data_IF_102934438687
#
_entry.id   IF_102934438687
#
_cell.length_a   1.000
_cell.length_b   1.000
_cell.length_c   1.000
_cell.angle_alpha   90.00
_cell.angle_beta   90.00
_cell.angle_gamma   90.00
#
_symmetry.space_group_name_H-M   'P 1'
#
loop_
_entity.id
_entity.type
_entity.pdbx_description
1 polymer ?
2 non-polymer ?
3 water ?
#
# COMPACT_ATOMS: atom_id res chain seq x y z
N UNK A 7 -8.37 26.54 -1.93
CA UNK A 7 -8.57 27.35 -0.71
C UNK A 7 -9.19 26.51 0.39
N UNK A 8 -10.23 25.74 0.04
CA UNK A 8 -10.91 24.91 1.04
C UNK A 8 -9.97 23.82 1.56
N UNK A 9 -9.22 23.18 0.66
CA UNK A 9 -8.27 22.16 1.10
C UNK A 9 -7.08 22.79 1.82
N UNK A 10 -6.67 23.99 1.43
CA UNK A 10 -5.59 24.68 2.14
C UNK A 10 -5.99 25.00 3.58
N UNK A 11 -7.26 25.33 3.79
CA UNK A 11 -7.76 25.55 5.15
C UNK A 11 -7.80 24.25 5.95
N UNK A 12 -8.23 23.16 5.32
CA UNK A 12 -8.27 21.87 6.00
C UNK A 12 -6.87 21.41 6.37
N UNK A 13 -5.93 21.53 5.43
CA UNK A 13 -4.55 21.17 5.70
C UNK A 13 -3.98 21.96 6.86
N UNK A 14 -4.31 23.26 6.94
CA UNK A 14 -3.79 24.11 8.01
C UNK A 14 -4.22 23.62 9.38
N UNK A 15 -5.52 23.34 9.55
CA UNK A 15 -6.02 22.79 10.81
C UNK A 15 -5.23 21.55 11.20
N UNK A 16 -5.03 20.65 10.24
CA UNK A 16 -4.33 19.38 10.51
C UNK A 16 -2.90 19.64 10.95
N UNK A 17 -2.19 20.52 10.23
CA UNK A 17 -0.78 20.77 10.52
C UNK A 17 -0.61 21.47 11.87
N UNK A 18 -1.46 22.44 12.17
CA UNK A 18 -1.36 23.13 13.46
C UNK A 18 -1.65 22.17 14.61
N UNK A 19 -2.64 21.30 14.43
CA UNK A 19 -2.93 20.30 15.45
C UNK A 19 -1.77 19.33 15.62
N UNK A 20 -1.22 18.85 14.51
CA UNK A 20 -0.10 17.91 14.57
C UNK A 20 1.09 18.56 15.27
N UNK A 21 1.32 19.84 15.03
CA UNK A 21 2.43 20.54 15.66
C UNK A 21 2.36 20.44 17.19
N UNK A 22 1.18 20.69 17.77
CA UNK A 22 0.99 20.56 19.20
C UNK A 22 0.32 19.24 19.58
N UNK A 23 0.63 18.17 18.85
CA UNK A 23 0.07 16.86 19.18
C UNK A 23 0.52 16.40 20.57
N UNK A 24 1.76 16.70 20.94
CA UNK A 24 2.29 16.25 22.22
C UNK A 24 1.55 16.86 23.41
N UNK A 25 0.65 17.82 23.19
CA UNK A 25 -0.20 18.35 24.23
C UNK A 25 -1.68 18.18 23.88
N UNK A 26 -2.00 17.24 23.00
CA UNK A 26 -3.37 16.83 22.73
C UNK A 26 -3.62 15.46 23.34
N UNK A 27 -4.90 15.12 23.47
CA UNK A 27 -5.29 13.83 24.05
C UNK A 27 -6.70 13.50 23.60
N UNK A 28 -7.09 12.24 23.85
CA UNK A 28 -8.42 11.79 23.48
C UNK A 28 -9.50 12.58 24.20
N UNK A 29 -9.26 12.93 25.47
CA UNK A 29 -10.24 13.70 26.22
C UNK A 29 -10.21 15.19 25.87
N UNK A 30 -9.12 15.67 25.24
CA UNK A 30 -8.97 17.07 24.85
C UNK A 30 -8.66 17.12 23.37
N UNK A 31 -9.70 17.05 22.55
CA UNK A 31 -9.56 17.28 21.12
C UNK A 31 -10.71 18.15 20.66
N UNK A 32 -10.38 19.27 20.00
CA UNK A 32 -11.40 20.16 19.45
C UNK A 32 -12.44 19.38 18.67
N UNK A 33 -13.72 19.66 18.96
CA UNK A 33 -14.80 19.08 18.19
C UNK A 33 -14.67 19.44 16.72
N UNK A 34 -14.22 20.66 16.43
CA UNK A 34 -13.97 21.07 15.06
C UNK A 34 -12.79 20.31 14.45
N UNK A 35 -11.85 19.85 15.29
CA UNK A 35 -10.69 19.11 14.77
C UNK A 35 -11.05 17.66 14.46
N UNK A 36 -11.76 16.99 15.38
CA UNK A 36 -12.21 15.63 15.11
C UNK A 36 -13.05 15.59 13.85
N UNK A 37 -13.77 16.68 13.56
CA UNK A 37 -14.47 16.80 12.29
C UNK A 37 -13.50 16.92 11.13
N UNK A 38 -12.45 17.72 11.30
CA UNK A 38 -11.49 17.92 10.22
C UNK A 38 -10.78 16.61 9.86
N UNK A 39 -10.28 15.92 10.88
CA UNK A 39 -9.69 14.59 10.67
C UNK A 39 -10.65 13.69 9.91
N UNK A 40 -11.93 13.69 10.31
CA UNK A 40 -12.90 12.85 9.63
C UNK A 40 -13.14 13.31 8.19
N UNK A 41 -12.98 14.61 7.92
CA UNK A 41 -13.10 15.07 6.54
C UNK A 41 -11.96 14.50 5.68
N UNK A 42 -10.74 14.47 6.23
CA UNK A 42 -9.61 13.91 5.50
C UNK A 42 -9.78 12.40 5.32
N UNK A 43 -10.22 11.71 6.37
CA UNK A 43 -10.46 10.28 6.26
C UNK A 43 -11.49 9.97 5.18
N UNK A 44 -12.53 10.80 5.07
CA UNK A 44 -13.54 10.59 4.05
C UNK A 44 -12.97 10.77 2.65
N UNK A 45 -12.11 11.77 2.49
CA UNK A 45 -11.51 12.03 1.19
C UNK A 45 -10.51 10.95 0.80
N UNK A 46 -9.78 10.40 1.78
CA UNK A 46 -8.93 9.25 1.51
C UNK A 46 -9.76 8.07 1.09
N UNK A 47 -10.91 7.88 1.75
CA UNK A 47 -11.75 6.72 1.52
C UNK A 47 -12.42 6.75 0.15
N UNK A 48 -12.75 7.94 -0.36
CA UNK A 48 -13.38 8.02 -1.66
C UNK A 48 -12.41 8.42 -2.76
N UNK A 49 -11.11 8.50 -2.47
CA UNK A 49 -10.10 8.68 -3.50
C UNK A 49 -9.85 10.10 -3.90
N UNK A 50 -10.55 11.07 -3.32
CA UNK A 50 -10.34 12.46 -3.68
C UNK A 50 -9.08 13.03 -3.06
N UNK A 51 -8.63 12.45 -1.95
CA UNK A 51 -7.29 12.61 -1.43
C UNK A 51 -6.55 11.30 -1.59
N UNK A 52 -5.25 11.36 -1.91
CA UNK A 52 -4.41 10.19 -1.88
C UNK A 52 -3.06 10.58 -1.30
N UNK A 53 -2.43 9.64 -0.57
CA UNK A 53 -1.26 9.99 0.23
C UNK A 53 -0.06 10.31 -0.65
N UNK A 54 0.10 9.58 -1.75
CA UNK A 54 1.18 9.85 -2.70
C UNK A 54 0.63 9.88 -4.12
N UNK A 55 1.30 10.66 -4.95
CA UNK A 55 0.77 11.02 -6.25
C UNK A 55 1.94 11.16 -7.20
N UNK A 56 1.77 10.72 -8.44
CA UNK A 56 2.76 10.93 -9.47
C UNK A 56 2.47 12.28 -10.14
N UNK A 57 3.39 13.23 -9.97
CA UNK A 57 3.24 14.58 -10.52
C UNK A 57 4.47 14.84 -11.38
N UNK A 58 4.23 15.26 -12.63
CA UNK A 58 5.30 15.53 -13.59
C UNK A 58 6.31 14.38 -13.62
N UNK A 59 5.79 13.15 -13.64
CA UNK A 59 6.62 11.97 -13.74
C UNK A 59 7.36 11.58 -12.49
N UNK A 60 7.10 12.23 -11.36
CA UNK A 60 7.77 11.92 -10.11
C UNK A 60 6.74 11.60 -9.04
N UNK A 61 6.95 10.49 -8.33
CA UNK A 61 6.09 10.20 -7.19
C UNK A 61 6.41 11.15 -6.03
N UNK A 62 5.37 11.78 -5.50
CA UNK A 62 5.49 12.76 -4.43
C UNK A 62 4.56 12.35 -3.30
N UNK A 63 4.83 12.82 -2.08
CA UNK A 63 4.06 12.41 -0.92
C UNK A 63 3.42 13.64 -0.28
N UNK A 64 2.20 13.48 0.23
CA UNK A 64 1.47 14.57 0.90
C UNK A 64 1.53 14.30 2.40
N UNK A 65 2.56 14.84 3.06
CA UNK A 65 2.76 14.56 4.48
C UNK A 65 1.56 14.93 5.32
N UNK A 66 0.82 15.98 4.95
CA UNK A 66 -0.28 16.39 5.80
C UNK A 66 -1.37 15.33 5.85
N UNK A 67 -1.51 14.53 4.78
CA UNK A 67 -2.45 13.41 4.85
C UNK A 67 -2.01 12.38 5.88
N UNK A 68 -0.71 12.05 5.92
CA UNK A 68 -0.24 11.12 6.94
C UNK A 68 -0.48 11.68 8.33
N UNK A 69 -0.30 13.00 8.49
CA UNK A 69 -0.50 13.62 9.80
C UNK A 69 -1.94 13.47 10.27
N UNK A 70 -2.91 13.64 9.35
CA UNK A 70 -4.29 13.42 9.71
C UNK A 70 -4.52 11.98 10.16
N UNK A 71 -3.95 11.01 9.45
CA UNK A 71 -4.11 9.62 9.85
C UNK A 71 -3.47 9.37 11.20
N UNK A 72 -2.24 9.88 11.38
CA UNK A 72 -1.59 9.75 12.68
C UNK A 72 -2.43 10.36 13.80
N UNK A 73 -3.07 11.51 13.53
CA UNK A 73 -3.91 12.13 14.55
C UNK A 73 -5.15 11.30 14.84
N UNK A 74 -5.68 10.58 13.85
CA UNK A 74 -6.82 9.71 14.14
C UNK A 74 -6.44 8.62 15.12
N UNK A 75 -5.21 8.11 15.02
CA UNK A 75 -4.80 7.05 15.93
C UNK A 75 -4.60 7.60 17.34
N UNK A 76 -4.21 8.85 17.44
CA UNK A 76 -3.97 9.40 18.77
C UNK A 76 -5.27 9.80 19.46
N UNK A 77 -6.21 10.36 18.71
CA UNK A 77 -7.37 11.03 19.31
C UNK A 77 -8.64 10.20 19.29
N UNK A 78 -8.79 9.26 18.36
CA UNK A 78 -10.01 8.48 18.30
C UNK A 78 -10.03 7.45 19.43
N UNK A 79 -11.14 7.31 20.16
CA UNK A 79 -11.23 6.28 21.18
C UNK A 79 -11.45 4.91 20.59
N UNK A 80 -10.92 3.91 21.28
CA UNK A 80 -11.31 2.55 20.92
C UNK A 80 -12.77 2.33 21.29
N UNK A 81 -13.44 1.50 20.50
CA UNK A 81 -14.81 1.10 20.79
C UNK A 81 -14.97 -0.38 20.52
N UNK A 82 -15.93 -1.00 21.21
CA UNK A 82 -16.26 -2.39 20.91
C UNK A 82 -16.79 -2.51 19.48
N UNK A 83 -16.33 -3.55 18.80
CA UNK A 83 -16.87 -3.96 17.51
C UNK A 83 -17.51 -5.32 17.77
N UNK A 84 -18.85 -5.39 17.66
CA UNK A 84 -19.60 -6.59 18.04
C UNK A 84 -19.79 -7.48 16.82
N UNK A 85 -19.13 -8.63 16.82
CA UNK A 85 -19.28 -9.62 15.75
C UNK A 85 -20.26 -10.72 16.11
N UNK A 86 -21.01 -10.56 17.21
CA UNK A 86 -22.00 -11.54 17.59
C UNK A 86 -21.40 -12.67 18.40
N UNK A 87 -20.55 -13.47 17.76
CA UNK A 87 -19.90 -14.59 18.42
C UNK A 87 -18.64 -14.17 19.16
N UNK A 88 -18.12 -12.98 18.90
CA UNK A 88 -17.01 -12.43 19.66
C UNK A 88 -17.03 -10.92 19.52
N UNK A 89 -16.10 -10.26 20.21
CA UNK A 89 -15.96 -8.82 20.10
C UNK A 89 -14.52 -8.48 19.73
N UNK A 90 -14.37 -7.39 18.99
CA UNK A 90 -13.08 -6.75 18.80
C UNK A 90 -13.13 -5.39 19.49
N UNK A 91 -12.02 -4.66 19.45
CA UNK A 91 -11.93 -3.41 20.21
C UNK A 91 -10.85 -2.55 19.56
N UNK A 92 -11.27 -1.49 18.84
CA UNK A 92 -10.32 -0.71 18.05
C UNK A 92 -10.93 0.66 17.76
N UNK A 93 -10.07 1.56 17.28
CA UNK A 93 -10.42 2.96 17.13
C UNK A 93 -10.57 3.40 15.68
N UNK A 94 -10.33 2.51 14.72
CA UNK A 94 -10.39 2.87 13.30
C UNK A 94 -11.62 2.21 12.70
N UNK A 95 -12.57 2.98 12.17
CA UNK A 95 -13.77 2.38 11.58
C UNK A 95 -13.42 1.55 10.36
N UNK A 96 -14.29 0.59 10.05
CA UNK A 96 -14.17 -0.22 8.85
C UNK A 96 -14.83 0.49 7.67
N UNK A 97 -14.36 0.15 6.47
CA UNK A 97 -14.80 0.88 5.27
C UNK A 97 -16.23 0.54 4.89
N UNK A 98 -16.61 -0.73 4.97
CA UNK A 98 -17.91 -1.24 4.51
C UNK A 98 -18.76 -1.62 5.72
N UNK A 99 -19.49 -0.64 6.27
CA UNK A 99 -20.40 -0.89 7.38
C UNK A 99 -21.83 -0.56 6.99
N UNK A 100 -22.16 0.72 6.78
CA UNK A 100 -23.50 1.14 6.39
C UNK A 100 -23.68 1.16 4.87
N UNK A 101 -22.95 0.31 4.17
CA UNK A 101 -22.91 0.31 2.71
C UNK A 101 -24.15 -0.41 2.17
N UNK A 102 -24.87 0.23 1.25
CA UNK A 102 -26.05 -0.44 0.69
C UNK A 102 -25.67 -1.31 -0.50
N UNK A 103 -26.62 -2.13 -0.92
CA UNK A 103 -26.40 -2.96 -2.10
C UNK A 103 -26.11 -2.10 -3.33
N UNK A 104 -26.86 -1.02 -3.50
CA UNK A 104 -26.61 -0.11 -4.61
C UNK A 104 -25.19 0.43 -4.55
N UNK A 105 -24.76 0.87 -3.36
CA UNK A 105 -23.43 1.44 -3.22
C UNK A 105 -22.36 0.42 -3.55
N UNK A 106 -22.55 -0.84 -3.13
CA UNK A 106 -21.62 -1.90 -3.51
C UNK A 106 -21.60 -2.09 -5.02
N UNK A 107 -22.78 -2.09 -5.64
CA UNK A 107 -22.84 -2.20 -7.10
C UNK A 107 -22.09 -1.05 -7.75
N UNK A 108 -22.37 0.17 -7.29
CA UNK A 108 -21.73 1.35 -7.87
C UNK A 108 -20.21 1.31 -7.68
N UNK A 109 -19.73 0.69 -6.60
CA UNK A 109 -18.29 0.69 -6.35
C UNK A 109 -17.54 -0.21 -7.33
N UNK A 110 -18.19 -1.26 -7.83
CA UNK A 110 -17.51 -2.20 -8.71
C UNK A 110 -16.45 -3.06 -8.05
N UNK A 111 -16.39 -3.11 -6.72
CA UNK A 111 -15.42 -3.91 -5.98
C UNK A 111 -16.12 -5.17 -5.51
N UNK A 112 -15.42 -6.30 -5.55
CA UNK A 112 -15.88 -7.51 -4.89
C UNK A 112 -15.09 -7.68 -3.59
N UNK A 113 -15.81 -7.82 -2.49
CA UNK A 113 -15.20 -7.97 -1.17
C UNK A 113 -15.52 -9.39 -0.71
N UNK A 114 -14.63 -10.32 -0.98
CA UNK A 114 -14.91 -11.73 -0.68
C UNK A 114 -14.89 -11.93 0.83
N UNK A 115 -15.88 -12.59 1.43
CA UNK A 115 -15.81 -12.83 2.88
C UNK A 115 -14.57 -13.65 3.21
N UNK A 116 -13.80 -13.25 4.23
CA UNK A 116 -14.07 -12.10 5.12
C UNK A 116 -12.96 -11.04 5.03
N UNK A 117 -12.71 -10.56 3.80
CA UNK A 117 -11.75 -9.48 3.58
C UNK A 117 -12.07 -8.28 4.46
N UNK A 118 -11.03 -7.68 5.03
CA UNK A 118 -11.18 -6.61 6.00
C UNK A 118 -10.50 -5.37 5.45
N UNK A 119 -11.24 -4.26 5.38
CA UNK A 119 -10.72 -2.99 4.88
C UNK A 119 -11.06 -1.90 5.87
N UNK A 120 -10.05 -1.14 6.29
CA UNK A 120 -10.28 0.01 7.14
C UNK A 120 -10.78 1.20 6.34
N UNK A 121 -11.61 2.01 6.98
CA UNK A 121 -12.02 3.26 6.37
C UNK A 121 -10.81 4.18 6.21
N UNK A 122 -10.81 4.94 5.11
CA UNK A 122 -9.66 5.76 4.74
C UNK A 122 -8.78 5.10 3.69
N UNK A 123 -9.23 3.99 3.12
CA UNK A 123 -8.57 3.34 1.99
C UNK A 123 -9.50 3.42 0.80
N UNK A 124 -8.95 3.78 -0.36
CA UNK A 124 -9.71 3.90 -1.59
C UNK A 124 -9.50 2.64 -2.42
N UNK A 125 -10.58 2.10 -2.97
CA UNK A 125 -10.47 0.90 -3.79
C UNK A 125 -11.33 1.07 -5.03
N UNK A 126 -10.70 1.06 -6.20
CA UNK A 126 -11.34 1.40 -7.44
C UNK A 126 -12.07 0.19 -8.02
N UNK A 127 -12.90 0.46 -9.03
CA UNK A 127 -13.78 -0.56 -9.61
C UNK A 127 -12.98 -1.69 -10.24
N UNK A 128 -13.64 -2.85 -10.36
CA UNK A 128 -13.13 -4.07 -10.97
C UNK A 128 -12.01 -4.71 -10.16
N UNK A 129 -11.81 -4.25 -8.94
CA UNK A 129 -10.89 -4.89 -8.01
C UNK A 129 -11.59 -6.03 -7.28
N UNK A 130 -10.84 -7.08 -7.01
CA UNK A 130 -11.35 -8.22 -6.27
C UNK A 130 -10.47 -8.41 -5.04
N UNK A 131 -11.08 -8.36 -3.86
CA UNK A 131 -10.39 -8.61 -2.61
C UNK A 131 -10.77 -10.01 -2.14
N UNK A 132 -9.85 -10.95 -2.28
CA UNK A 132 -10.01 -12.21 -1.56
C UNK A 132 -9.84 -11.91 -0.08
N UNK A 133 -10.07 -12.88 0.83
CA UNK A 133 -9.80 -12.58 2.24
C UNK A 133 -8.39 -12.06 2.43
N UNK A 134 -8.28 -10.81 2.88
CA UNK A 134 -7.05 -10.03 2.81
C UNK A 134 -7.24 -8.81 3.69
N UNK A 135 -6.21 -7.99 3.79
CA UNK A 135 -6.30 -6.80 4.61
C UNK A 135 -5.85 -5.57 3.83
N UNK A 136 -6.63 -4.51 3.88
CA UNK A 136 -6.26 -3.22 3.28
C UNK A 136 -6.31 -2.19 4.40
N UNK A 137 -5.17 -1.53 4.64
CA UNK A 137 -5.03 -0.65 5.79
C UNK A 137 -5.34 0.79 5.41
N UNK A 138 -5.55 1.62 6.43
CA UNK A 138 -5.92 3.02 6.23
C UNK A 138 -4.88 3.75 5.38
N UNK A 139 -5.35 4.62 4.46
CA UNK A 139 -4.46 5.40 3.64
C UNK A 139 -4.03 4.75 2.34
N UNK A 140 -4.30 3.46 2.17
CA UNK A 140 -3.93 2.79 0.94
C UNK A 140 -4.81 3.29 -0.22
N UNK A 141 -4.27 3.21 -1.43
CA UNK A 141 -4.99 3.56 -2.66
C UNK A 141 -4.80 2.40 -3.61
N UNK A 142 -5.91 1.75 -3.96
CA UNK A 142 -5.90 0.60 -4.87
C UNK A 142 -6.66 0.99 -6.13
N UNK A 143 -5.96 1.06 -7.26
CA UNK A 143 -6.56 1.53 -8.51
C UNK A 143 -7.39 0.40 -9.15
N UNK A 144 -7.86 0.64 -10.38
CA UNK A 144 -8.82 -0.26 -11.00
C UNK A 144 -8.22 -1.61 -11.34
N UNK A 145 -9.03 -2.66 -11.21
CA UNK A 145 -8.70 -3.95 -11.80
C UNK A 145 -7.68 -4.75 -11.04
N UNK A 146 -7.48 -4.43 -9.79
CA UNK A 146 -6.45 -5.08 -8.97
C UNK A 146 -7.02 -6.36 -8.40
N UNK A 147 -6.17 -7.39 -8.28
CA UNK A 147 -6.52 -8.63 -7.60
C UNK A 147 -5.67 -8.70 -6.35
N UNK A 148 -6.32 -8.74 -5.18
CA UNK A 148 -5.67 -8.94 -3.90
C UNK A 148 -6.03 -10.34 -3.44
N UNK A 149 -5.06 -11.23 -3.44
CA UNK A 149 -5.37 -12.65 -3.23
C UNK A 149 -5.36 -12.97 -1.75
N UNK A 150 -5.57 -14.26 -1.43
CA UNK A 150 -5.89 -14.64 -0.05
C UNK A 150 -4.69 -14.47 0.87
N UNK A 151 -4.94 -13.82 2.02
CA UNK A 151 -3.98 -13.46 3.06
C UNK A 151 -2.92 -12.50 2.56
N UNK A 152 -3.20 -11.78 1.48
CA UNK A 152 -2.36 -10.65 1.11
C UNK A 152 -2.67 -9.47 2.01
N UNK A 153 -1.78 -8.47 1.98
CA UNK A 153 -1.90 -7.28 2.83
C UNK A 153 -1.54 -6.08 1.99
N UNK A 154 -2.38 -5.05 1.98
CA UNK A 154 -2.04 -3.76 1.42
C UNK A 154 -1.89 -2.78 2.59
N UNK A 155 -0.65 -2.45 2.92
CA UNK A 155 -0.38 -1.71 4.14
C UNK A 155 -0.69 -0.23 4.02
N UNK A 156 -0.58 0.45 5.16
CA UNK A 156 -1.00 1.84 5.23
C UNK A 156 -0.26 2.69 4.21
N UNK A 157 -1.02 3.54 3.50
CA UNK A 157 -0.57 4.52 2.51
C UNK A 157 -0.03 3.89 1.24
N UNK A 158 -0.06 2.57 1.10
CA UNK A 158 0.48 1.91 -0.09
C UNK A 158 -0.31 2.32 -1.32
N UNK A 159 0.40 2.54 -2.43
CA UNK A 159 -0.21 2.90 -3.71
C UNK A 159 -0.11 1.69 -4.64
N UNK A 160 -1.26 1.13 -5.01
CA UNK A 160 -1.33 -0.03 -5.89
C UNK A 160 -1.91 0.42 -7.22
N UNK A 161 -1.17 0.23 -8.31
CA UNK A 161 -1.58 0.69 -9.62
C UNK A 161 -2.64 -0.19 -10.27
N UNK A 162 -3.07 0.23 -11.45
CA UNK A 162 -4.10 -0.48 -12.19
C UNK A 162 -3.62 -1.87 -12.61
N UNK A 163 -4.49 -2.87 -12.49
CA UNK A 163 -4.26 -4.21 -13.02
C UNK A 163 -3.09 -4.89 -12.36
N UNK A 164 -2.77 -4.50 -11.13
CA UNK A 164 -1.74 -5.17 -10.33
C UNK A 164 -2.34 -6.45 -9.75
N UNK A 165 -1.53 -7.50 -9.67
CA UNK A 165 -1.92 -8.78 -9.09
C UNK A 165 -1.01 -9.03 -7.89
N UNK A 166 -1.58 -8.93 -6.69
CA UNK A 166 -0.89 -9.26 -5.45
C UNK A 166 -1.32 -10.70 -5.11
N UNK A 167 -0.38 -11.64 -5.24
CA UNK A 167 -0.69 -13.05 -5.12
C UNK A 167 -0.90 -13.44 -3.65
N UNK A 168 -1.22 -14.72 -3.46
CA UNK A 168 -1.59 -15.18 -2.13
C UNK A 168 -0.46 -14.96 -1.13
N UNK A 169 -0.83 -14.47 0.05
CA UNK A 169 0.16 -14.35 1.09
C UNK A 169 1.24 -13.33 0.83
N UNK A 170 1.05 -12.42 -0.13
CA UNK A 170 2.04 -11.38 -0.39
C UNK A 170 1.64 -10.08 0.31
N UNK A 171 2.61 -9.34 0.79
CA UNK A 171 2.36 -8.15 1.58
C UNK A 171 3.03 -6.93 0.99
N UNK A 172 2.32 -5.81 1.04
CA UNK A 172 2.87 -4.52 0.65
C UNK A 172 2.94 -3.70 1.93
N UNK A 173 4.16 -3.37 2.36
CA UNK A 173 4.34 -2.84 3.70
C UNK A 173 3.87 -1.41 3.82
N UNK A 174 3.37 -1.07 5.01
CA UNK A 174 2.90 0.27 5.24
C UNK A 174 4.04 1.24 5.53
N UNK A 175 3.77 2.52 5.24
CA UNK A 175 4.73 3.59 5.51
C UNK A 175 3.95 4.79 5.99
N UNK A 176 3.70 4.86 7.29
CA UNK A 176 3.08 6.06 7.83
C UNK A 176 4.14 7.03 8.33
N UNK A 177 5.16 6.52 9.02
CA UNK A 177 6.37 7.23 9.37
C UNK A 177 7.57 6.56 8.72
N UNK A 178 8.62 7.33 8.37
CA UNK A 178 8.76 8.78 8.54
C UNK A 178 7.87 9.56 7.60
N UNK A 179 7.56 10.81 7.96
CA UNK A 179 6.58 11.57 7.22
C UNK A 179 7.03 11.82 5.78
N UNK A 180 8.31 12.11 5.59
CA UNK A 180 8.81 12.48 4.28
C UNK A 180 8.97 11.29 3.33
N UNK A 181 8.87 10.05 3.84
CA UNK A 181 9.10 8.88 3.02
C UNK A 181 7.93 8.62 2.08
N UNK A 182 8.25 8.37 0.81
CA UNK A 182 7.24 7.84 -0.09
C UNK A 182 6.75 6.49 0.42
N UNK A 183 5.47 6.19 0.31
CA UNK A 183 4.99 4.87 0.68
C UNK A 183 5.49 3.82 -0.30
N UNK A 184 5.29 2.56 0.07
CA UNK A 184 5.55 1.47 -0.87
C UNK A 184 4.63 1.62 -2.07
N UNK A 185 5.21 1.57 -3.27
CA UNK A 185 4.49 1.87 -4.50
C UNK A 185 4.65 0.71 -5.46
N UNK A 186 3.52 0.16 -5.93
CA UNK A 186 3.49 -0.84 -6.99
C UNK A 186 2.78 -0.20 -8.18
N UNK A 187 3.52 0.02 -9.27
CA UNK A 187 2.98 0.73 -10.42
C UNK A 187 2.12 -0.21 -11.26
N UNK A 188 1.56 0.33 -12.34
CA UNK A 188 0.57 -0.39 -13.14
C UNK A 188 1.11 -1.72 -13.67
N UNK A 189 0.23 -2.72 -13.69
CA UNK A 189 0.46 -3.97 -14.40
C UNK A 189 1.64 -4.76 -13.85
N UNK A 190 1.85 -4.67 -12.54
CA UNK A 190 2.86 -5.48 -11.89
C UNK A 190 2.23 -6.77 -11.37
N UNK A 191 3.01 -7.85 -11.43
CA UNK A 191 2.67 -9.11 -10.80
C UNK A 191 3.56 -9.29 -9.57
N UNK A 192 2.93 -9.52 -8.41
CA UNK A 192 3.65 -9.78 -7.15
C UNK A 192 3.38 -11.23 -6.78
N UNK A 193 4.42 -12.04 -6.80
CA UNK A 193 4.24 -13.47 -6.62
C UNK A 193 3.94 -13.85 -5.19
N UNK A 194 3.45 -15.09 -5.02
CA UNK A 194 2.98 -15.52 -3.71
C UNK A 194 4.09 -15.48 -2.66
N UNK A 195 3.73 -15.07 -1.45
CA UNK A 195 4.55 -15.00 -0.25
C UNK A 195 5.58 -13.88 -0.31
N UNK A 196 5.65 -13.12 -1.39
CA UNK A 196 6.60 -12.03 -1.45
C UNK A 196 6.18 -10.92 -0.48
N UNK A 197 7.11 -10.02 -0.21
CA UNK A 197 6.86 -8.92 0.73
C UNK A 197 7.69 -7.73 0.27
N UNK A 198 7.01 -6.66 -0.12
CA UNK A 198 7.63 -5.44 -0.62
C UNK A 198 7.31 -4.34 0.39
N UNK A 199 8.35 -3.78 1.04
CA UNK A 199 8.12 -2.97 2.23
C UNK A 199 8.98 -1.72 2.20
N UNK A 200 8.70 -0.85 3.17
CA UNK A 200 9.61 0.23 3.56
C UNK A 200 9.80 1.25 2.44
N UNK A 201 8.80 1.43 1.60
CA UNK A 201 8.90 2.45 0.58
C UNK A 201 9.66 2.05 -0.66
N UNK A 202 9.95 0.75 -0.82
CA UNK A 202 10.44 0.27 -2.11
C UNK A 202 9.42 0.61 -3.19
N UNK A 203 9.91 0.95 -4.38
CA UNK A 203 9.03 1.17 -5.52
C UNK A 203 9.28 0.06 -6.54
N UNK A 204 8.22 -0.57 -7.00
CA UNK A 204 8.28 -1.53 -8.10
C UNK A 204 7.66 -0.84 -9.31
N UNK A 205 8.45 -0.58 -10.33
CA UNK A 205 7.96 0.21 -11.44
C UNK A 205 7.12 -0.65 -12.39
N UNK A 206 6.46 0.05 -13.31
CA UNK A 206 5.49 -0.49 -14.27
C UNK A 206 5.94 -1.80 -14.91
N UNK A 207 4.99 -2.74 -15.05
CA UNK A 207 5.13 -3.94 -15.86
C UNK A 207 6.11 -4.97 -15.28
N UNK A 208 6.48 -4.85 -14.02
CA UNK A 208 7.45 -5.77 -13.43
C UNK A 208 6.77 -7.08 -13.02
N UNK A 209 7.56 -8.16 -12.98
CA UNK A 209 7.11 -9.48 -12.54
C UNK A 209 8.01 -9.91 -11.38
N UNK A 210 7.42 -10.04 -10.19
CA UNK A 210 8.13 -10.45 -8.98
C UNK A 210 7.71 -11.88 -8.69
N UNK A 211 8.68 -12.79 -8.57
CA UNK A 211 8.35 -14.20 -8.40
C UNK A 211 8.02 -14.47 -6.93
N UNK A 212 7.89 -15.75 -6.59
CA UNK A 212 7.52 -16.13 -5.23
C UNK A 212 8.68 -15.93 -4.26
N UNK A 213 8.34 -15.68 -3.00
CA UNK A 213 9.35 -15.61 -1.96
C UNK A 213 10.38 -14.52 -2.14
N UNK A 214 9.98 -13.38 -2.70
CA UNK A 214 10.86 -12.23 -2.81
C UNK A 214 10.58 -11.31 -1.65
N UNK A 215 11.57 -11.13 -0.77
CA UNK A 215 11.42 -10.32 0.44
C UNK A 215 12.30 -9.09 0.25
N UNK A 216 11.66 -7.96 -0.05
CA UNK A 216 12.34 -6.80 -0.60
C UNK A 216 12.05 -5.57 0.24
N UNK A 217 13.04 -5.13 1.01
CA UNK A 217 12.92 -3.90 1.77
C UNK A 217 14.10 -2.99 1.46
N UNK A 218 14.28 -1.94 2.25
CA UNK A 218 15.34 -0.98 1.95
C UNK A 218 16.74 -1.54 2.21
N UNK A 219 16.86 -2.60 3.00
CA UNK A 219 18.16 -3.21 3.26
C UNK A 219 18.46 -4.36 2.33
N UNK A 220 17.53 -4.71 1.43
CA UNK A 220 17.70 -5.88 0.58
C UNK A 220 18.52 -5.52 -0.65
N UNK A 221 19.66 -6.18 -0.82
CA UNK A 221 20.42 -6.04 -2.05
C UNK A 221 19.61 -6.51 -3.25
N UNK A 222 19.61 -5.72 -4.31
CA UNK A 222 19.03 -6.09 -5.60
C UNK A 222 20.19 -6.29 -6.55
N UNK A 223 20.40 -7.52 -7.00
CA UNK A 223 21.47 -7.83 -7.95
C UNK A 223 20.88 -7.88 -9.35
N UNK A 224 21.44 -7.07 -10.25
CA UNK A 224 21.05 -7.07 -11.66
C UNK A 224 22.04 -7.96 -12.40
N UNK A 225 21.61 -9.17 -12.75
CA UNK A 225 22.56 -10.13 -13.33
C UNK A 225 22.96 -9.77 -14.76
N UNK A 226 22.19 -8.92 -15.43
CA UNK A 226 22.59 -8.48 -16.76
C UNK A 226 23.77 -7.51 -16.65
N UNK A 227 23.66 -6.51 -15.78
CA UNK A 227 24.70 -5.51 -15.61
C UNK A 227 25.71 -5.89 -14.55
N UNK A 228 25.32 -6.64 -13.52
CA UNK A 228 26.20 -6.91 -12.41
C UNK A 228 26.15 -5.88 -11.31
N UNK A 229 25.23 -4.93 -11.38
CA UNK A 229 25.14 -3.88 -10.38
C UNK A 229 24.29 -4.34 -9.20
N UNK A 230 24.66 -3.86 -8.02
CA UNK A 230 23.88 -4.06 -6.81
C UNK A 230 23.28 -2.72 -6.42
N UNK A 231 21.98 -2.71 -6.12
CA UNK A 231 21.24 -1.49 -5.81
C UNK A 231 20.24 -1.77 -4.71
N UNK A 232 19.52 -0.72 -4.29
CA UNK A 232 18.51 -0.84 -3.25
C UNK A 232 17.31 0.01 -3.60
N UNK A 233 16.13 -0.47 -3.21
CA UNK A 233 14.96 0.37 -3.04
C UNK A 233 14.09 0.58 -4.26
N UNK A 234 14.46 0.04 -5.42
CA UNK A 234 13.72 0.32 -6.64
C UNK A 234 13.86 -0.83 -7.61
N UNK A 235 12.73 -1.28 -8.15
CA UNK A 235 12.72 -2.26 -9.24
C UNK A 235 12.39 -1.50 -10.53
N UNK A 236 13.33 -1.37 -11.46
CA UNK A 236 13.03 -0.62 -12.68
C UNK A 236 11.96 -1.29 -13.52
N UNK A 237 11.34 -0.50 -14.37
CA UNK A 237 10.16 -0.94 -15.10
C UNK A 237 10.47 -2.16 -15.96
N UNK A 238 9.57 -3.14 -15.94
CA UNK A 238 9.73 -4.32 -16.75
C UNK A 238 10.71 -5.34 -16.23
N UNK A 239 11.11 -5.25 -14.96
CA UNK A 239 12.09 -6.20 -14.43
C UNK A 239 11.40 -7.50 -14.04
N UNK A 240 12.08 -8.62 -14.32
CA UNK A 240 11.70 -9.93 -13.78
C UNK A 240 12.62 -10.22 -12.61
N UNK A 241 12.03 -10.51 -11.44
CA UNK A 241 12.77 -10.55 -10.18
C UNK A 241 12.52 -11.88 -9.49
N UNK A 242 13.60 -12.55 -9.09
CA UNK A 242 13.51 -13.83 -8.40
C UNK A 242 14.37 -13.78 -7.15
N UNK A 243 14.11 -14.71 -6.24
CA UNK A 243 14.92 -14.83 -5.04
C UNK A 243 16.29 -15.42 -5.37
N UNK A 244 17.32 -14.89 -4.74
CA UNK A 244 18.65 -15.43 -4.95
C UNK A 244 19.54 -15.29 -3.74
N UNK A 245 20.84 -15.51 -3.93
CA UNK A 245 21.83 -15.32 -2.88
C UNK A 245 23.07 -14.68 -3.49
N UNK A 246 23.86 -14.03 -2.64
CA UNK A 246 25.15 -13.48 -3.02
C UNK A 246 26.24 -14.10 -2.16
N UNK A 247 27.32 -14.59 -2.77
CA UNK A 247 28.30 -15.37 -2.00
C UNK A 247 29.15 -14.51 -1.07
N UNK A 248 29.63 -15.15 0.00
CA UNK A 248 30.56 -14.51 0.91
C UNK A 248 31.90 -14.25 0.23
N UNK A 249 32.65 -13.29 0.78
CA UNK A 249 33.96 -12.95 0.23
C UNK A 249 34.91 -14.13 0.34
N UNK A 250 34.73 -14.99 1.35
CA UNK A 250 35.54 -16.18 1.51
C UNK A 250 34.85 -17.45 1.02
N UNK A 251 33.62 -17.34 0.54
CA UNK A 251 32.89 -18.49 0.04
C UNK A 251 32.37 -19.42 1.10
N UNK A 252 32.40 -19.02 2.37
CA UNK A 252 31.88 -19.91 3.42
C UNK A 252 30.36 -19.97 3.42
N UNK A 253 29.70 -18.92 2.93
CA UNK A 253 28.25 -18.87 2.94
C UNK A 253 27.78 -17.86 1.90
N UNK A 254 26.47 -17.68 1.82
CA UNK A 254 25.87 -16.66 0.99
C UNK A 254 24.69 -16.06 1.75
N UNK A 255 24.26 -14.88 1.34
CA UNK A 255 23.18 -14.17 2.00
C UNK A 255 22.06 -13.90 0.99
N UNK A 256 20.83 -13.85 1.50
CA UNK A 256 19.66 -13.67 0.65
C UNK A 256 19.71 -12.33 -0.09
N UNK A 257 19.17 -12.34 -1.31
CA UNK A 257 19.03 -11.11 -2.08
C UNK A 257 17.95 -11.32 -3.13
N UNK A 258 17.57 -10.23 -3.79
CA UNK A 258 16.72 -10.27 -4.98
C UNK A 258 17.61 -10.14 -6.21
N UNK A 259 17.26 -10.88 -7.26
CA UNK A 259 18.00 -10.89 -8.50
C UNK A 259 17.07 -10.46 -9.62
N UNK A 260 17.46 -9.42 -10.36
CA UNK A 260 16.78 -9.07 -11.60
C UNK A 260 17.37 -9.94 -12.70
N UNK A 261 16.59 -10.90 -13.20
CA UNK A 261 17.06 -11.86 -14.20
C UNK A 261 16.75 -11.45 -15.63
N UNK A 262 15.84 -10.49 -15.83
CA UNK A 262 15.53 -10.01 -17.17
C UNK A 262 14.78 -8.69 -17.07
N UNK A 263 14.76 -7.96 -18.17
CA UNK A 263 13.96 -6.75 -18.28
C UNK A 263 13.22 -6.79 -19.62
N UNK A 264 11.98 -6.32 -19.62
CA UNK A 264 11.04 -6.56 -20.71
C UNK A 264 10.29 -5.26 -21.03
N UNK A 265 10.19 -4.94 -22.31
CA UNK A 265 9.45 -3.76 -22.73
C UNK A 265 7.94 -4.02 -22.69
N UNK A 266 7.17 -2.96 -22.81
CA UNK A 266 5.71 -3.09 -22.70
C UNK A 266 5.17 -3.99 -23.80
N UNK A 267 5.70 -3.88 -25.01
CA UNK A 267 5.25 -4.71 -26.11
C UNK A 267 5.41 -6.19 -25.77
N UNK A 268 6.60 -6.58 -25.33
CA UNK A 268 6.85 -7.98 -24.97
C UNK A 268 5.99 -8.41 -23.80
N UNK A 269 5.79 -7.51 -22.82
CA UNK A 269 5.09 -7.86 -21.58
C UNK A 269 3.67 -8.35 -21.84
N UNK A 270 3.01 -7.80 -22.86
CA UNK A 270 1.67 -8.24 -23.21
C UNK A 270 1.65 -9.56 -23.99
N UNK A 271 2.75 -9.92 -24.64
CA UNK A 271 2.78 -11.10 -25.51
C UNK A 271 3.22 -12.37 -24.79
N UNK A 272 4.22 -12.27 -23.91
CA UNK A 272 4.81 -13.44 -23.27
C UNK A 272 4.18 -13.64 -21.89
N UNK A 273 3.94 -14.90 -21.54
CA UNK A 273 3.30 -15.21 -20.26
C UNK A 273 4.30 -15.09 -19.11
N UNK A 274 3.76 -15.05 -17.89
CA UNK A 274 4.60 -14.96 -16.71
C UNK A 274 5.43 -16.23 -16.55
N UNK A 275 4.82 -17.40 -16.81
CA UNK A 275 5.55 -18.65 -16.69
C UNK A 275 6.72 -18.71 -17.68
N UNK A 276 6.48 -18.30 -18.93
CA UNK A 276 7.56 -18.26 -19.91
C UNK A 276 8.64 -17.27 -19.51
N UNK A 277 8.24 -16.15 -18.87
CA UNK A 277 9.22 -15.16 -18.44
C UNK A 277 10.14 -15.72 -17.36
N UNK A 278 9.60 -16.55 -16.47
CA UNK A 278 10.41 -17.10 -15.39
C UNK A 278 11.18 -18.35 -15.81
N UNK A 279 10.74 -19.05 -16.85
CA UNK A 279 11.38 -20.29 -17.27
C UNK A 279 12.80 -20.05 -17.80
X LIG B 1 -15.18 -4.06 6.21
X LIG B 1 -14.72 -2.83 5.58
X LIG B 1 -15.26 -5.17 5.17
X LIG B 1 -13.95 -5.33 4.63
X LIG C 1 -0.52 1.83 11.17
X LIG C 1 0.04 1.93 9.85
X LIG C 1 -1.92 1.25 11.04
X LIG C 1 -1.91 -0.15 11.28
X LIG D 1 -18.05 2.58 0.50
X LIG D 1 -19.35 2.43 -0.08
X LIG D 1 -17.08 2.84 -0.65
X LIG D 1 -17.45 1.99 -1.74
#
# INVERSE_FOLDING_TARGET
>A
MAHHHHHHMNSLQDLIEQAFENRQNLSLDTASSDLINAINEVLSGLDNGQFRVAEKINGEWTVHQWLKKAVLLSFKLFPNQIIDAGFCKFYDKIPLKYTDCSNEQFQQSGVRVVPHAMVRRGAYIAKNTVLMPSYVNIGAYIDEGVMVDTWATVGSCAQIGKNVHISGGAGIGGVLEPLQANPTIIEDNCFIGARSEIVEGVIVEKNSVISMGVFLGQSTKIYNRITGEVSYGRIPAGSVVVAGNLPSHDGSHSLYCAVIVKQVDEKTRAKVSINDLLRANQDD
>B hetero
1 EDO C1 O1 C2 O2
>C hetero
1 EDO C1 O1 C2 O2
>D hetero
1 EDO C1 O1 C2 O2
#
